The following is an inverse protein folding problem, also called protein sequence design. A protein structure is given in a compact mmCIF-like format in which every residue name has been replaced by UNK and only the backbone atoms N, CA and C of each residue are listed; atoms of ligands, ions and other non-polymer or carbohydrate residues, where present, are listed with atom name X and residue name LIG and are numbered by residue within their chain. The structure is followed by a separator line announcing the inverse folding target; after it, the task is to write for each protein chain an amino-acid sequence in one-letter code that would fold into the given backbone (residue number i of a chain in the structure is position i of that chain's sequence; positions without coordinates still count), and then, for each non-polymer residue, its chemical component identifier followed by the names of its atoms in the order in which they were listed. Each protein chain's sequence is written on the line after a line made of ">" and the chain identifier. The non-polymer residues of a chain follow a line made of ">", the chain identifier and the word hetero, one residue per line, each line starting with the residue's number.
data_IF_052283838157
#
_entry.id   IF_052283838157
#
_cell.length_a   1.000
_cell.length_b   1.000
_cell.length_c   1.000
_cell.angle_alpha   90.00
_cell.angle_beta   90.00
_cell.angle_gamma   90.00
#
_symmetry.space_group_name_H-M   'P 1'
#
loop_
_entity.id
_entity.type
_entity.pdbx_description
1 polymer ?
#
# COMPACT_ATOMS: atom_id res chain seq x y z
N UNK A 1 2.32 -42.46 0.24
CA UNK A 1 3.70 -41.70 0.86
C UNK A 1 3.39 -40.63 0.19
N UNK A 2 3.92 -39.11 0.95
CA UNK A 2 3.72 -37.91 0.41
C UNK A 2 4.99 -37.51 0.49
N UNK A 3 5.15 -36.52 -0.41
CA UNK A 3 5.99 -35.80 -1.10
C UNK A 3 6.16 -34.97 0.43
N UNK A 4 7.45 -35.16 0.92
CA UNK A 4 8.04 -34.36 2.02
C UNK A 4 8.05 -32.74 1.43
N UNK A 5 7.27 -31.47 1.73
CA UNK A 5 7.71 -30.18 1.82
C UNK A 5 9.00 -29.86 1.99
N UNK A 6 9.93 -29.78 1.22
CA UNK A 6 11.13 -28.99 1.19
C UNK A 6 11.08 -27.81 2.18
N UNK A 7 11.13 -27.49 3.59
CA UNK A 7 10.92 -26.39 4.22
C UNK A 7 12.69 -26.35 4.08
N UNK A 8 13.15 -25.84 2.86
CA UNK A 8 14.88 -25.28 2.56
C UNK A 8 15.03 -24.13 4.02
N UNK A 9 15.91 -25.05 4.85
CA UNK A 9 15.75 -23.91 6.00
C UNK A 9 17.53 -22.65 4.85
N UNK A 10 16.77 -21.49 5.69
CA UNK A 10 17.09 -20.51 5.40
C UNK A 10 18.79 -20.04 5.84
N UNK A 11 19.54 -20.91 5.50
CA UNK A 11 20.82 -20.55 5.50
C UNK A 11 21.62 -19.39 4.70
N UNK A 12 21.55 -18.25 5.49
CA UNK A 12 22.56 -17.76 5.01
C UNK A 12 24.01 -17.40 5.96
N UNK A 13 25.07 -17.44 5.99
CA UNK A 13 26.29 -17.73 6.22
C UNK A 13 26.84 -16.56 5.27
N UNK A 14 27.56 -15.72 6.88
CA UNK A 14 28.64 -14.59 6.22
C UNK A 14 28.53 -13.65 5.62
N UNK A 15 27.85 -13.19 4.61
CA UNK A 15 27.18 -11.93 3.94
C UNK A 15 26.82 -11.27 4.86
N UNK A 16 26.90 -9.51 4.81
CA UNK A 16 26.32 -8.99 5.85
C UNK A 16 25.12 -8.71 4.92
N UNK A 17 24.19 -9.24 5.59
CA UNK A 17 22.53 -9.46 4.85
C UNK A 17 22.50 -7.91 5.16
N UNK A 18 21.89 -6.99 3.57
CA UNK A 18 21.04 -6.13 3.84
C UNK A 18 19.98 -6.48 4.30
N UNK A 19 19.27 -5.68 5.28
CA UNK A 19 17.79 -6.16 6.10
C UNK A 19 16.85 -5.85 4.49
N UNK A 20 15.98 -7.55 4.65
CA UNK A 20 15.01 -7.39 3.52
C UNK A 20 14.08 -6.31 3.58
N UNK A 21 13.74 -5.80 2.36
CA UNK A 21 12.33 -5.04 2.27
C UNK A 21 10.77 -5.82 1.72
N UNK A 22 10.52 -5.05 2.13
CA UNK A 22 8.79 -5.62 1.87
C UNK A 22 7.76 -4.67 1.88
N UNK A 23 7.54 -5.11 0.28
CA UNK A 23 6.45 -4.00 0.43
C UNK A 23 5.09 -4.74 0.67
N UNK A 24 3.90 -3.93 1.04
CA UNK A 24 2.75 -4.45 1.08
C UNK A 24 1.19 -3.21 1.47
N UNK A 25 0.15 -3.56 0.68
CA UNK A 25 -0.65 -2.73 1.57
C UNK A 25 -0.76 -2.07 2.66
N UNK A 26 -0.89 -0.73 2.79
CA UNK A 26 -1.67 -0.22 4.04
C UNK A 26 -2.50 -0.80 4.69
N UNK A 27 -2.73 -0.53 5.97
CA UNK A 27 -4.41 -1.57 6.78
C UNK A 27 -4.54 -0.26 7.95
N UNK A 28 -5.41 -0.31 8.88
CA UNK A 28 -5.95 1.02 9.55
C UNK A 28 -4.81 1.02 10.56
N UNK A 29 -4.32 -0.18 10.90
CA UNK A 29 -3.03 -0.05 12.12
C UNK A 29 -1.66 0.42 11.89
N UNK A 30 -1.65 0.59 10.52
CA UNK A 30 -0.92 1.49 10.28
C UNK A 30 -0.59 3.08 10.40
N UNK A 31 -1.80 3.57 10.48
CA UNK A 31 -2.11 5.03 10.37
C UNK A 31 -1.15 5.93 11.31
N UNK A 32 -1.07 4.99 12.67
CA UNK A 32 0.01 5.57 13.41
C UNK A 32 1.46 5.78 12.81
N UNK A 33 1.76 4.71 12.34
CA UNK A 33 3.30 4.63 11.83
C UNK A 33 3.21 5.52 10.33
N UNK A 34 2.32 5.90 9.38
CA UNK A 34 2.16 6.76 8.44
C UNK A 34 2.08 8.16 8.55
N UNK A 35 1.84 8.24 10.12
CA UNK A 35 1.56 9.77 10.98
C UNK A 35 3.13 10.23 11.33
N UNK A 36 3.44 9.40 11.72
CA UNK A 36 5.05 9.52 12.23
C UNK A 36 6.07 9.79 10.92
N UNK A 37 6.09 9.14 9.74
CA UNK A 37 6.51 9.62 8.73
C UNK A 37 6.76 10.55 7.96
N UNK A 38 5.26 10.73 7.96
CA UNK A 38 5.04 11.96 7.60
C UNK A 38 5.32 13.27 8.01
N UNK A 39 5.21 13.65 9.35
CA UNK A 39 5.99 14.01 10.22
C UNK A 39 7.49 14.18 9.98
N UNK A 40 8.47 12.68 9.97
CA UNK A 40 9.86 12.85 9.40
C UNK A 40 9.90 13.73 8.30
N UNK A 41 9.42 13.28 7.53
CA UNK A 41 9.76 13.72 5.98
C UNK A 41 8.82 15.74 6.20
N UNK A 42 8.49 15.96 6.88
CA UNK A 42 7.37 17.31 6.66
C UNK A 42 6.61 17.54 5.91
N UNK A 43 5.88 16.25 5.36
CA UNK A 43 4.73 16.64 4.80
C UNK A 43 3.43 16.01 4.93
N UNK A 44 2.22 16.51 4.57
CA UNK A 44 1.19 15.81 5.22
C UNK A 44 0.76 14.71 4.09
N UNK A 45 0.19 13.36 5.04
CA UNK A 45 -0.17 12.17 4.84
C UNK A 45 -1.43 12.20 3.40
N UNK A 46 -0.30 12.14 2.10
CA UNK A 46 -1.57 11.93 0.88
C UNK A 46 -2.82 11.10 0.79
N UNK A 47 -3.48 10.96 0.27
CA UNK A 47 -4.97 10.45 0.03
C UNK A 47 -4.85 8.69 -0.17
N UNK A 48 -5.50 8.04 0.94
CA UNK A 48 -5.03 6.50 0.14
C UNK A 48 -5.61 6.12 -1.19
N UNK A 49 -5.28 4.73 -1.54
CA UNK A 49 -4.61 4.02 -0.94
C UNK A 49 -3.36 3.56 -0.95
N UNK A 50 -2.74 3.18 0.34
CA UNK A 50 -1.59 3.54 0.07
C UNK A 50 -0.56 2.36 -0.15
N UNK A 51 0.44 2.30 -0.67
CA UNK A 51 1.52 0.77 -0.09
C UNK A 51 3.56 1.59 0.39
N UNK A 52 3.13 0.58 1.13
CA UNK A 52 4.14 0.80 2.24
C UNK A 52 5.21 -0.17 2.04
N UNK A 53 6.69 0.44 2.37
CA UNK A 53 7.88 -0.18 1.99
C UNK A 53 8.54 -0.33 3.55
N UNK A 54 8.78 -1.16 4.23
CA UNK A 54 8.76 -1.74 5.51
C UNK A 54 10.89 -2.63 5.26
N UNK A 55 11.43 -1.77 5.61
CA UNK A 55 12.89 -2.83 5.95
C UNK A 55 13.28 -3.55 7.38
N UNK A 56 13.08 -4.93 6.88
CA UNK A 56 12.83 -5.38 8.38
C UNK A 56 11.35 -5.15 8.80
N UNK A 57 11.69 -4.38 9.90
CA UNK A 57 10.14 -4.09 10.42
C UNK A 57 9.55 -3.03 10.94
N UNK A 58 10.71 -1.93 10.53
CA UNK A 58 10.00 -0.88 9.96
C UNK A 58 9.86 0.26 8.79
N UNK A 59 8.86 0.97 9.16
CA UNK A 59 8.17 1.68 8.17
C UNK A 59 9.15 3.03 7.59
N UNK A 60 9.67 2.68 6.23
CA UNK A 60 11.01 3.78 5.70
C UNK A 60 9.95 4.61 4.55
N UNK A 61 9.44 4.17 3.41
CA UNK A 61 8.58 4.60 2.61
C UNK A 61 7.01 3.90 2.67
N UNK A 62 6.05 5.28 2.24
CA UNK A 62 4.96 5.36 1.91
C UNK A 62 4.70 6.17 0.01
N UNK A 63 3.85 5.46 -0.34
CA UNK A 63 3.19 5.51 -1.84
C UNK A 63 1.88 5.72 -1.50
N UNK A 64 1.22 6.92 -1.88
CA UNK A 64 -0.05 7.14 -2.25
C UNK A 64 -0.26 6.55 -4.05
N UNK A 65 -1.53 5.60 -3.92
CA UNK A 65 -1.45 5.18 -5.12
C UNK A 65 -2.46 6.11 -5.70
N UNK A 66 -2.77 6.80 -5.44
CA UNK A 66 -4.37 7.54 -5.96
C UNK A 66 -3.21 8.99 -6.86
N UNK A 67 -2.32 9.70 -5.95
CA UNK A 67 -1.94 11.11 -6.45
C UNK A 67 -0.32 10.16 -7.10
N UNK A 68 0.28 9.46 -6.12
CA UNK A 68 1.41 8.82 -7.04
C UNK A 68 2.58 9.84 -5.52
N UNK A 69 2.31 10.52 -4.73
CA UNK A 69 2.82 11.02 -3.98
C UNK A 69 3.69 10.04 -2.90
N UNK A 70 5.03 10.88 -2.66
CA UNK A 70 5.88 9.70 -1.82
C UNK A 70 6.18 10.41 -0.33
N UNK A 71 6.23 9.44 0.92
CA UNK A 71 6.45 10.10 1.45
C UNK A 71 7.94 8.97 1.89
N UNK A 72 8.81 9.86 2.72
CA UNK A 72 10.11 8.72 2.88
C UNK A 72 10.40 9.34 4.00
N UNK A 73 11.54 7.98 5.10
CA UNK A 73 12.31 8.39 6.14
C UNK A 73 13.75 9.68 5.43
N UNK A 74 13.74 10.53 5.57
CA UNK A 74 14.85 11.59 5.28
C UNK A 74 15.99 10.94 5.92
N UNK A 75 16.00 10.14 7.45
CA UNK A 75 17.78 10.05 8.07
C UNK A 75 17.76 8.75 7.96
N UNK A 76 17.21 7.86 6.93
CA UNK A 76 17.45 6.92 6.15
C UNK A 76 18.02 7.07 4.40
N UNK A 77 18.84 6.14 4.00
CA UNK A 77 18.69 5.57 2.54
C UNK A 77 18.10 5.20 1.91
N UNK A 78 16.81 6.02 2.56
CA UNK A 78 14.97 5.24 1.86
C UNK A 78 15.07 5.22 0.11
N UNK A 79 16.27 6.28 -0.56
CA UNK A 79 15.94 6.93 -1.89
C UNK A 79 15.58 5.32 -2.96
N UNK A 80 16.35 4.39 -2.36
CA UNK A 80 16.24 3.06 -3.80
C UNK A 80 15.06 2.17 -3.09
N UNK A 81 14.80 2.53 -1.75
CA UNK A 81 13.32 1.87 -1.26
C UNK A 81 11.97 2.60 -2.01
N UNK A 82 12.45 4.18 -2.13
CA UNK A 82 11.25 4.68 -2.81
C UNK A 82 11.58 4.37 -4.23
N UNK A 83 12.16 4.34 -4.86
CA UNK A 83 12.23 3.88 -6.34
C UNK A 83 11.61 2.91 -6.29
N UNK A 84 11.73 1.11 -5.80
CA UNK A 84 11.34 0.36 -5.65
C UNK A 84 9.74 0.31 -5.55
N UNK A 85 9.26 1.15 -4.65
CA UNK A 85 7.83 1.10 -4.24
C UNK A 85 7.38 1.94 -4.95
N UNK A 86 7.53 2.85 -5.89
CA UNK A 86 7.46 3.69 -7.24
C UNK A 86 6.93 2.41 -8.33
N UNK A 87 8.26 2.12 -8.61
CA UNK A 87 8.22 0.71 -9.91
C UNK A 87 7.11 -0.19 -9.06
N UNK A 88 6.92 -0.38 -7.76
CA UNK A 88 5.60 -1.48 -7.77
C UNK A 88 4.36 -1.17 -7.90
N UNK A 89 4.12 -0.07 -7.70
CA UNK A 89 2.49 1.04 -7.42
C UNK A 89 2.52 0.79 -9.01
N UNK A 90 3.46 1.83 -10.32
CA UNK A 90 3.29 1.64 -11.36
C UNK A 90 2.61 -0.16 -11.85
N UNK A 91 3.26 -1.13 -11.57
CA UNK A 91 2.75 -2.20 -11.87
C UNK A 91 1.47 -2.14 -11.72
N UNK A 92 0.45 -2.21 -10.58
CA UNK A 92 -0.33 -2.45 -9.75
C UNK A 92 -1.63 -1.91 -10.51
N UNK A 93 -1.13 -0.53 -10.70
CA UNK A 93 -1.80 0.58 -11.63
C UNK A 93 -1.79 0.45 -13.25
N UNK A 94 -1.02 -0.20 -13.69
CA UNK A 94 -0.85 -0.90 -14.95
C UNK A 94 -1.69 -1.71 -15.17
N UNK A 95 -1.94 -3.07 -14.58
CA UNK A 95 -2.36 -3.71 -14.60
C UNK A 95 -4.52 -3.73 -14.38
N UNK A 96 -4.64 -2.66 -13.94
CA UNK A 96 -6.25 -1.83 -13.95
C UNK A 96 -6.10 -1.38 -15.12
N UNK A 97 -5.35 -0.77 -16.47
CA UNK A 97 -5.31 -0.26 -17.32
C UNK A 97 -5.69 -1.56 -18.68
N UNK A 98 -6.17 -2.16 -18.58
CA UNK A 98 -6.43 -3.18 -19.54
C UNK A 98 -5.39 -3.60 -20.76
N UNK A 99 -4.06 -3.29 -20.17
CA UNK A 99 -2.61 -3.60 -21.23
C UNK A 99 -2.65 -4.90 -21.09
N UNK A 100 -2.79 -5.92 -22.23
CA UNK A 100 -2.24 -7.17 -21.89
C UNK A 100 -0.65 -7.40 -21.89
N UNK A 101 -0.18 -7.89 -20.86
CA UNK A 101 1.60 -8.27 -20.78
C UNK A 101 0.64 -9.57 -21.02
N UNK A 102 2.00 -10.02 -21.95
CA UNK A 102 2.45 -11.13 -22.06
C UNK A 102 3.91 -11.85 -21.43
N UNK A 103 2.76 -12.88 -20.33
CA UNK A 103 4.15 -13.88 -19.67
C UNK A 103 4.74 -13.24 -18.59
N UNK A 104 4.24 -12.97 -17.37
CA UNK A 104 5.16 -13.84 -16.25
C UNK A 104 3.86 -14.06 -15.19
N UNK A 105 3.87 -15.04 -14.48
CA UNK A 105 3.58 -16.04 -13.62
C UNK A 105 2.57 -15.23 -12.67
N UNK A 106 1.27 -16.17 -12.67
CA UNK A 106 0.24 -15.55 -12.16
C UNK A 106 0.22 -16.56 -10.82
N UNK A 107 0.49 -15.14 -9.43
CA UNK A 107 -0.34 -15.76 -8.09
C UNK A 107 -1.32 -15.06 -7.81
N UNK A 108 -2.19 -16.09 -7.78
CA UNK A 108 -3.74 -15.74 -7.37
C UNK A 108 -4.07 -14.60 -6.69
N UNK A 109 -5.27 -13.64 -7.00
CA UNK A 109 -6.37 -13.10 -6.03
C UNK A 109 -6.66 -14.04 -5.04
N UNK A 110 -6.78 -13.01 -4.14
CA UNK A 110 -7.50 -13.73 -2.65
C UNK A 110 -7.52 -12.21 -1.42
N UNK A 111 -7.87 -11.16 -1.38
CA UNK A 111 -9.21 -11.10 -0.63
C UNK A 111 -9.77 -9.87 -1.26
N UNK A 112 -10.91 -9.63 -2.18
CA UNK A 112 -11.78 -8.89 -1.67
C UNK A 112 -12.02 -7.93 -0.59
N UNK A 113 -12.46 -7.01 -1.10
CA UNK A 113 -13.27 -5.59 -0.58
C UNK A 113 -14.07 -5.98 0.63
N UNK A 114 -14.34 -4.87 1.48
CA UNK A 114 -15.96 -4.35 1.67
C UNK A 114 -15.85 -2.65 1.70
N UNK A 115 -16.67 -2.53 0.01
CA UNK A 115 -17.75 -0.96 -0.11
C UNK A 115 -18.59 -1.23 1.41
N UNK A 116 -18.03 0.43 1.71
CA UNK A 116 -19.15 1.27 2.46
C UNK A 116 -18.97 2.80 2.93
N UNK A 117 -18.74 3.40 1.95
CA UNK A 117 -18.85 4.60 2.56
C UNK A 117 -19.87 5.20 2.24
N UNK A 118 -21.03 5.13 3.25
CA UNK A 118 -22.57 5.08 3.46
C UNK A 118 -22.52 6.76 3.25
N UNK A 119 -23.59 7.30 2.55
CA UNK A 119 -24.13 8.23 2.09
C UNK A 119 -25.07 8.90 3.59
N UNK A 120 -25.33 10.21 3.78
CA UNK A 120 -26.05 10.37 4.21
C UNK A 120 -26.90 11.49 3.58
N UNK A 121 -27.39 10.81 2.06
CA UNK A 121 -28.42 12.41 1.87
C UNK A 121 -29.98 12.05 2.24
N UNK A 122 -30.50 12.94 2.68
CA UNK A 122 -31.86 13.29 3.53
C UNK A 122 -32.42 13.21 4.56
N UNK A 123 -32.26 14.42 5.20
CA UNK A 123 -33.27 14.53 5.91
C UNK A 123 -34.37 15.67 5.11
N UNK A 124 -35.64 14.65 4.45
CA UNK A 124 -36.82 15.31 4.04
C UNK A 124 -37.57 16.12 4.89
N UNK A 125 -37.60 17.93 4.47
CA UNK A 125 -38.61 18.69 5.45
C UNK A 125 -39.75 18.64 4.13
N UNK A 126 -41.03 18.31 4.39
CA UNK A 126 -41.70 18.00 3.30
C UNK A 126 -42.71 19.58 2.62
N UNK A 127 -42.63 19.06 1.77
CA UNK A 127 -43.80 20.01 1.16
C UNK A 127 -45.17 20.24 1.13
N UNK A 128 -45.73 21.13 0.38
CA UNK A 128 -46.87 21.69 0.21
C UNK A 128 -48.21 21.82 1.05
N UNK A 129 -48.92 22.44 1.22
CA UNK A 129 -49.70 23.42 0.43
C UNK A 129 -50.01 24.66 0.38
N UNK A 130 -50.56 25.71 -0.12
CA UNK A 130 -50.99 27.03 -0.66
C UNK A 130 -52.55 27.13 -0.54
N UNK A 131 -52.87 28.17 0.01
CA UNK A 131 -54.59 28.93 -0.64
C UNK A 131 -55.02 30.03 0.65
N UNK A 132 -54.74 31.10 0.13
CA UNK A 132 -56.13 31.86 0.08
C UNK A 132 -56.89 32.24 1.37
#
# INVERSE_FOLDING_TARGET
>A
MRPTRRTTPNRVDGYRRTPAVTIRWATPADAGSLAMLAELDEVAIPPAPHLLALVGEELWVALSLSTGEVISDPFRPSAEVAALVRERGRQLTATELGRPRSGVIRFADRLRAPRRFANPARLSVSGTRPRD
#
